data_IF_443721459786
#
_entry.id   IF_443721459786
#
_cell.length_a   1.000
_cell.length_b   1.000
_cell.length_c   1.000
_cell.angle_alpha   90.00
_cell.angle_beta   90.00
_cell.angle_gamma   90.00
#
_symmetry.space_group_name_H-M   'P 1'
#
loop_
_entity.id
_entity.type
_entity.pdbx_description
1 polymer ?
#
# COMPACT_ATOMS: atom_id res chain seq x y z
N UNK A 1 -20.56 -5.20 -22.50
CA UNK A 1 -19.39 -4.44 -21.78
C UNK A 1 -18.13 -5.64 -21.93
N UNK A 2 -16.88 -4.94 -22.15
CA UNK A 2 -16.00 -6.02 -22.21
C UNK A 2 -15.40 -5.95 -20.61
N UNK A 3 -15.54 -7.51 -19.77
CA UNK A 3 -14.59 -7.37 -19.14
C UNK A 3 -12.88 -7.86 -18.92
N UNK A 4 -12.27 -7.43 -18.30
CA UNK A 4 -10.71 -7.64 -18.02
C UNK A 4 -11.43 -8.85 -16.93
N UNK A 5 -10.69 -10.27 -17.82
CA UNK A 5 -10.01 -10.85 -16.42
C UNK A 5 -8.65 -11.15 -15.62
N UNK A 6 -8.59 -11.10 -14.31
CA UNK A 6 -7.59 -10.86 -13.74
C UNK A 6 -7.49 -12.09 -12.97
N UNK A 7 -5.99 -13.06 -12.31
CA UNK A 7 -5.77 -13.91 -11.70
C UNK A 7 -4.98 -13.66 -10.12
N UNK A 8 -5.39 -13.94 -9.09
CA UNK A 8 -4.67 -13.63 -7.85
C UNK A 8 -4.34 -14.87 -7.82
N UNK A 9 -3.10 -15.59 -6.91
CA UNK A 9 -2.71 -16.54 -6.52
C UNK A 9 -2.76 -16.96 -4.78
N UNK A 10 -2.90 -17.22 -4.22
CA UNK A 10 -2.49 -17.95 -2.96
C UNK A 10 -1.72 -19.18 -2.72
N UNK A 11 -0.73 -19.05 -1.71
CA UNK A 11 0.37 -19.99 -1.82
C UNK A 11 -0.09 -20.90 -0.59
N UNK A 12 -0.80 -22.07 -0.64
CA UNK A 12 -0.65 -22.61 0.89
C UNK A 12 0.33 -23.51 0.81
N UNK A 13 1.60 -23.14 1.61
CA UNK A 13 2.63 -23.68 2.17
C UNK A 13 2.29 -24.33 3.09
N UNK A 14 1.34 -24.75 3.81
CA UNK A 14 0.64 -26.12 4.64
C UNK A 14 1.07 -27.24 3.78
N UNK A 15 0.28 -27.45 2.64
CA UNK A 15 -0.32 -28.29 1.52
C UNK A 15 0.84 -28.22 0.45
N UNK A 16 1.57 -27.68 -0.28
CA UNK A 16 2.51 -27.19 -0.93
C UNK A 16 1.55 -27.18 -2.32
N UNK A 17 0.23 -26.55 -2.16
CA UNK A 17 -0.47 -26.49 -3.16
C UNK A 17 -0.65 -24.41 -3.57
N UNK A 18 -1.40 -24.45 -4.80
CA UNK A 18 -1.40 -22.64 -5.26
C UNK A 18 -2.93 -22.53 -5.36
N UNK A 19 -3.59 -21.60 -5.22
CA UNK A 19 -5.19 -21.58 -5.06
C UNK A 19 -4.83 -20.34 -6.31
N UNK A 20 -6.04 -20.66 -7.27
CA UNK A 20 -6.18 -19.34 -8.22
C UNK A 20 -7.50 -18.62 -7.29
N UNK A 21 -7.78 -17.26 -7.38
CA UNK A 21 -8.82 -16.39 -7.13
C UNK A 21 -9.03 -15.59 -8.55
N UNK A 22 -9.47 -15.45 -9.11
CA UNK A 22 -10.15 -15.27 -10.26
C UNK A 22 -11.58 -13.69 -9.95
N UNK A 23 -10.84 -12.47 -10.57
CA UNK A 23 -11.24 -11.01 -10.52
C UNK A 23 -11.58 -10.47 -11.98
N UNK A 24 -13.06 -10.19 -12.09
CA UNK A 24 -13.92 -9.60 -13.31
C UNK A 24 -13.94 -8.15 -13.24
N UNK A 25 -13.53 -7.48 -14.11
CA UNK A 25 -13.79 -5.94 -13.61
C UNK A 25 -14.25 -5.63 -15.20
N UNK A 26 -14.56 -3.75 -14.94
CA UNK A 26 -14.41 -2.97 -16.57
C UNK A 26 -13.04 -2.66 -16.43
N UNK A 27 -12.90 -2.13 -18.18
CA UNK A 27 -11.72 -1.52 -18.36
C UNK A 27 -11.16 -0.60 -17.22
N UNK A 28 -10.20 0.03 -16.86
CA UNK A 28 -9.89 0.71 -15.71
C UNK A 28 -10.02 0.74 -14.15
N UNK A 29 -10.46 -0.43 -14.31
CA UNK A 29 -10.74 -1.50 -12.68
C UNK A 29 -12.06 -1.31 -12.10
N UNK A 30 -13.26 -0.79 -12.70
CA UNK A 30 -14.19 -0.38 -12.23
C UNK A 30 -14.87 -1.28 -11.72
N UNK A 31 -15.56 -1.54 -11.01
CA UNK A 31 -16.92 -2.43 -10.84
C UNK A 31 -16.17 -3.98 -10.91
N UNK A 32 -14.93 -4.35 -10.13
CA UNK A 32 -14.18 -5.61 -9.91
C UNK A 32 -15.19 -6.15 -9.10
N UNK A 33 -15.61 -7.39 -9.18
CA UNK A 33 -16.32 -8.54 -8.80
C UNK A 33 -15.24 -9.95 -8.56
N UNK A 34 -15.50 -10.33 -7.53
CA UNK A 34 -14.38 -11.72 -7.18
C UNK A 34 -15.41 -12.86 -7.71
N UNK A 35 -14.92 -13.98 -8.61
CA UNK A 35 -15.61 -15.41 -8.53
C UNK A 35 -15.48 -15.96 -7.17
N UNK A 36 -16.91 -16.60 -6.78
CA UNK A 36 -17.11 -17.28 -5.52
C UNK A 36 -16.65 -19.11 -5.28
N UNK A 37 -17.43 -19.79 -6.90
CA UNK A 37 -16.29 -20.82 -6.89
C UNK A 37 -15.30 -20.93 -6.75
N UNK A 38 -14.24 -19.89 -7.17
CA UNK A 38 -12.68 -20.05 -6.60
C UNK A 38 -12.40 -19.95 -5.12
N UNK A 39 -13.23 -19.18 -4.04
CA UNK A 39 -13.08 -19.34 -2.57
C UNK A 39 -13.44 -20.61 -2.27
N UNK A 40 -14.84 -21.18 -2.83
CA UNK A 40 -15.17 -22.78 -2.10
C UNK A 40 -14.15 -23.56 -2.02
N UNK A 41 -13.58 -23.48 -3.43
CA UNK A 41 -12.54 -24.28 -4.14
C UNK A 41 -11.07 -24.26 -3.61
N UNK A 42 -10.91 -23.31 -3.24
CA UNK A 42 -9.65 -22.78 -2.06
C UNK A 42 -9.98 -23.40 -0.48
N UNK A 43 -10.78 -23.39 -0.28
CA UNK A 43 -11.43 -23.76 1.37
C UNK A 43 -11.50 -25.52 0.90
N UNK A 44 -11.94 -25.99 0.14
CA UNK A 44 -12.10 -27.79 0.49
C UNK A 44 -10.85 -28.01 -0.41
N UNK A 45 -9.71 -27.53 -0.90
CA UNK A 45 -8.67 -28.19 -1.46
C UNK A 45 -8.18 -28.51 0.10
N UNK A 46 -7.79 -27.54 0.77
CA UNK A 46 -6.99 -27.98 2.34
C UNK A 46 -7.68 -29.19 2.90
N UNK A 47 -9.14 -29.42 3.07
CA UNK A 47 -9.95 -30.24 3.12
C UNK A 47 -9.33 -31.68 2.80
N UNK A 48 -9.34 -31.57 1.45
CA UNK A 48 -9.24 -32.88 0.76
C UNK A 48 -7.74 -33.57 0.61
N UNK A 49 -6.81 -32.47 1.03
CA UNK A 49 -5.40 -32.63 1.49
C UNK A 49 -5.62 -33.13 3.33
N UNK A 50 -6.04 -32.69 3.86
CA UNK A 50 -6.18 -32.98 5.01
C UNK A 50 -6.73 -34.76 5.38
N UNK A 51 -7.84 -34.41 4.88
CA UNK A 51 -8.68 -36.01 4.95
C UNK A 51 -7.51 -37.10 3.92
N UNK A 52 -6.65 -36.58 2.93
CA UNK A 52 -5.50 -37.83 2.42
C UNK A 52 -5.01 -38.38 3.63
N UNK A 53 -4.72 -37.41 4.69
CA UNK A 53 -4.03 -38.50 6.24
C UNK A 53 -4.93 -39.76 6.40
N UNK A 54 -6.21 -39.80 6.77
CA UNK A 54 -7.49 -40.23 7.19
C UNK A 54 -8.68 -40.24 6.66
N UNK A 55 -8.66 -42.25 6.07
CA UNK A 55 -9.35 -42.44 5.44
C UNK A 55 -10.72 -41.34 5.21
N UNK A 56 -10.99 -41.14 3.84
CA UNK A 56 -12.42 -40.18 3.52
C UNK A 56 -13.44 -40.61 3.87
N UNK A 57 -14.09 -40.08 4.75
CA UNK A 57 -15.34 -39.60 4.99
C UNK A 57 -16.37 -39.60 3.88
N UNK A 58 -17.29 -40.83 3.24
CA UNK A 58 -17.75 -40.88 1.88
C UNK A 58 -19.12 -39.76 1.81
N UNK A 59 -19.09 -38.83 2.62
CA UNK A 59 -19.97 -37.56 2.35
C UNK A 59 -19.78 -36.05 2.65
N UNK A 60 -18.47 -35.76 1.95
CA UNK A 60 -18.76 -34.39 1.83
C UNK A 60 -18.63 -34.72 0.06
N UNK A 61 -20.13 -34.13 -0.32
CA UNK A 61 -19.94 -33.59 -1.94
C UNK A 61 -19.42 -32.77 -1.90
N UNK A 62 -18.09 -33.04 -3.27
CA UNK A 62 -17.19 -31.75 -3.91
C UNK A 62 -17.49 -31.21 -4.88
N UNK A 63 -18.82 -31.03 -4.92
CA UNK A 63 -19.50 -30.32 -6.02
C UNK A 63 -19.41 -28.98 -5.45
N UNK A 64 -18.32 -28.11 -6.23
CA UNK A 64 -17.92 -27.03 -5.54
C UNK A 64 -19.53 -25.93 -6.25
N UNK A 65 -20.18 -25.98 -7.38
CA UNK A 65 -21.11 -25.17 -7.93
C UNK A 65 -22.19 -25.54 -6.76
N UNK A 66 -22.34 -26.60 -6.61
CA UNK A 66 -23.84 -26.72 -5.44
C UNK A 66 -23.41 -26.25 -4.10
N UNK A 67 -22.27 -26.11 -3.56
CA UNK A 67 -22.02 -25.53 -1.95
C UNK A 67 -21.95 -23.97 -2.16
N UNK A 68 -21.30 -23.47 -3.27
CA UNK A 68 -21.58 -22.50 -3.73
C UNK A 68 -22.67 -21.87 -3.87
N UNK A 69 -24.12 -22.48 -4.49
CA UNK A 69 -25.26 -21.79 -4.32
C UNK A 69 -26.07 -22.41 -3.36
N UNK A 70 -25.77 -22.97 -2.48
CA UNK A 70 -25.94 -23.06 -0.67
C UNK A 70 -25.63 -22.00 -0.22
N UNK A 71 -24.51 -21.67 -0.25
CA UNK A 71 -23.45 -20.35 0.54
C UNK A 71 -24.03 -19.13 0.25
N UNK A 72 -24.78 -18.76 -1.23
CA UNK A 72 -25.12 -18.00 -1.81
C UNK A 72 -26.65 -17.66 -1.05
N UNK A 73 -27.40 -18.97 -1.16
CA UNK A 73 -28.96 -18.64 -0.19
C UNK A 73 -28.85 -18.38 0.79
N UNK A 74 -27.66 -18.97 1.44
CA UNK A 74 -27.51 -18.88 2.82
C UNK A 74 -27.33 -17.29 3.34
N UNK A 75 -26.55 -16.57 2.32
CA UNK A 75 -26.19 -15.36 2.36
C UNK A 75 -26.84 -14.25 1.97
N UNK A 76 -28.22 -14.80 1.41
CA UNK A 76 -29.23 -14.12 0.80
C UNK A 76 -28.26 -12.98 -0.34
N UNK A 77 -27.29 -13.06 -0.93
CA UNK A 77 -26.77 -12.14 -1.90
C UNK A 77 -26.86 -13.11 -3.25
N UNK A 78 -27.01 -11.75 -3.93
CA UNK A 78 -27.44 -11.67 -5.23
C UNK A 78 -26.35 -11.40 -6.09
N UNK A 79 -25.65 -12.41 -6.43
CA UNK A 79 -23.92 -12.14 -7.21
C UNK A 79 -24.64 -11.93 -9.12
N UNK A 80 -23.60 -11.11 -9.94
CA UNK A 80 -23.79 -11.19 -11.26
C UNK A 80 -23.16 -12.56 -11.89
N UNK A 81 -24.26 -13.21 -12.82
CA UNK A 81 -23.73 -14.71 -13.57
C UNK A 81 -23.50 -13.94 -14.52
N UNK A 82 -21.98 -15.02 -14.90
CA UNK A 82 -21.28 -14.08 -16.06
C UNK A 82 -20.53 -15.76 -16.71
N UNK A 83 -20.92 -16.50 -17.83
CA UNK A 83 -20.42 -17.72 -18.32
C UNK A 83 -20.85 -18.73 -17.36
N UNK A 84 -21.95 -18.85 -16.37
CA UNK A 84 -22.09 -19.62 -15.29
C UNK A 84 -21.25 -19.72 -13.81
N UNK A 85 -20.49 -18.61 -13.99
CA UNK A 85 -20.00 -18.25 -12.62
C UNK A 85 -20.51 -16.93 -11.83
N UNK A 86 -20.41 -17.26 -10.53
CA UNK A 86 -21.39 -16.27 -9.74
C UNK A 86 -20.03 -15.15 -9.28
N UNK A 87 -20.92 -13.64 -9.63
CA UNK A 87 -19.25 -12.69 -9.70
C UNK A 87 -20.16 -11.88 -8.51
N UNK A 88 -18.92 -12.30 -7.32
CA UNK A 88 -20.10 -10.87 -6.23
C UNK A 88 -19.11 -9.79 -5.90
N UNK A 89 -19.79 -8.48 -6.14
CA UNK A 89 -19.04 -7.36 -5.18
C UNK A 89 -18.04 -7.62 -3.64
N UNK A 90 -17.34 -7.04 -3.29
CA UNK A 90 -16.66 -7.02 -2.05
C UNK A 90 -17.57 -6.99 -0.77
N UNK A 91 -18.62 -6.45 -0.88
CA UNK A 91 -19.75 -6.56 0.69
C UNK A 91 -20.50 -7.84 0.43
N UNK A 92 -20.38 -8.08 -0.82
CA UNK A 92 -21.22 -9.46 -0.87
C UNK A 92 -20.29 -10.83 -0.70
N UNK A 93 -19.18 -10.48 -1.18
CA UNK A 93 -18.35 -11.67 -0.93
C UNK A 93 -17.90 -11.54 0.64
N UNK A 94 -17.93 -10.60 1.68
CA UNK A 94 -17.58 -10.49 3.15
C UNK A 94 -18.82 -11.94 3.51
N UNK A 95 -20.13 -11.25 2.85
CA UNK A 95 -21.74 -11.56 3.39
C UNK A 95 -21.70 -13.13 3.15
N UNK A 96 -20.91 -13.61 1.64
CA UNK A 96 -21.18 -15.14 1.70
C UNK A 96 -19.65 -15.90 2.53
N UNK A 97 -18.45 -15.10 2.89
CA UNK A 97 -17.74 -15.83 3.06
C UNK A 97 -17.86 -16.48 4.54
N UNK A 98 -18.23 -15.44 5.03
CA UNK A 98 -19.06 -15.84 6.79
C UNK A 98 -19.72 -17.05 6.69
N UNK A 99 -20.54 -17.48 6.02
CA UNK A 99 -21.21 -18.71 6.22
C UNK A 99 -20.25 -20.23 5.27
N UNK A 100 -18.99 -19.82 5.33
CA UNK A 100 -18.42 -20.38 4.43
C UNK A 100 -16.93 -21.20 5.37
N UNK A 101 -17.61 -20.80 7.03
CA UNK A 101 -16.40 -21.17 7.79
C UNK A 101 -16.42 -22.42 8.24
N UNK A 102 -17.22 -23.78 7.60
CA UNK A 102 -18.00 -24.98 7.78
C UNK A 102 -17.17 -25.63 7.14
N UNK A 103 -16.71 -25.66 6.15
CA UNK A 103 -15.79 -25.76 4.63
C UNK A 103 -14.82 -25.91 4.73
N UNK A 104 -13.56 -25.30 5.96
CA UNK A 104 -12.36 -25.54 5.95
C UNK A 104 -12.07 -25.87 7.57
N UNK A 105 -10.46 -26.26 7.56
CA UNK A 105 -9.88 -26.03 8.84
C UNK A 105 -9.81 -24.14 9.22
N UNK A 106 -9.82 -24.26 10.34
CA UNK A 106 -10.64 -22.63 11.09
C UNK A 106 -9.29 -21.67 10.73
N UNK A 107 -8.19 -22.37 11.18
CA UNK A 107 -6.82 -21.50 11.13
C UNK A 107 -6.72 -20.93 9.31
N UNK A 108 -6.66 -21.78 8.39
CA UNK A 108 -6.68 -21.74 7.50
C UNK A 108 -7.82 -21.04 6.85
N UNK A 109 -9.13 -20.97 6.75
CA UNK A 109 -9.75 -20.20 6.71
C UNK A 109 -10.17 -18.74 7.35
N UNK A 110 -8.86 -18.61 8.26
CA UNK A 110 -8.98 -17.00 8.78
C UNK A 110 -7.40 -16.95 8.15
N UNK A 111 -6.52 -17.06 7.64
CA UNK A 111 -5.52 -16.86 7.11
C UNK A 111 -5.65 -16.79 5.53
N UNK A 112 -6.37 -17.34 5.20
CA UNK A 112 -6.70 -17.17 3.66
C UNK A 112 -7.93 -16.51 3.51
N UNK A 113 -8.55 -15.67 4.38
CA UNK A 113 -9.72 -15.04 4.64
C UNK A 113 -8.49 -13.59 4.61
N UNK A 114 -7.88 -13.52 5.67
CA UNK A 114 -6.99 -12.25 5.75
C UNK A 114 -6.36 -11.76 4.12
N UNK A 115 -5.57 -12.73 3.69
CA UNK A 115 -4.67 -12.80 2.51
C UNK A 115 -6.19 -12.40 1.41
N UNK A 116 -7.27 -12.97 1.32
CA UNK A 116 -8.16 -12.59 0.26
C UNK A 116 -8.84 -11.40 0.25
N UNK A 117 -8.79 -10.41 1.58
CA UNK A 117 -8.92 -9.31 2.21
C UNK A 117 -7.86 -8.30 1.95
N UNK A 118 -6.62 -8.46 2.47
CA UNK A 118 -5.48 -7.65 2.21
C UNK A 118 -4.79 -7.68 0.39
N UNK A 119 -4.95 -8.51 -0.27
CA UNK A 119 -4.56 -9.14 -1.81
C UNK A 119 -5.04 -8.54 -2.79
N UNK A 120 -6.77 -9.13 -2.42
CA UNK A 120 -7.90 -9.46 -3.86
C UNK A 120 -8.57 -8.11 -3.54
N UNK A 121 -9.50 -8.25 -1.96
CA UNK A 121 -10.25 -6.95 -1.54
C UNK A 121 -9.87 -5.47 -2.05
N UNK A 122 -8.73 -5.34 -1.17
CA UNK A 122 -8.00 -4.03 -1.48
C UNK A 122 -8.09 -3.62 -2.73
N UNK A 123 -7.26 -4.34 -3.51
CA UNK A 123 -7.29 -3.78 -5.32
C UNK A 123 -8.55 -3.69 -5.65
N UNK A 124 -9.21 -4.95 -5.29
CA UNK A 124 -11.15 -4.32 -6.19
C UNK A 124 -11.54 -2.58 -5.52
N UNK A 125 -11.41 -2.65 -4.25
CA UNK A 125 -11.47 -0.95 -3.84
C UNK A 125 -11.12 -0.17 -4.14
N UNK A 126 -9.39 0.01 -4.60
CA UNK A 126 -9.05 0.79 -4.92
C UNK A 126 -9.01 0.92 -6.52
N UNK A 127 -9.70 0.27 -7.43
CA UNK A 127 -10.05 0.23 -8.75
C UNK A 127 -8.84 -0.35 -9.66
N UNK A 128 -7.80 -0.97 -8.58
CA UNK A 128 -6.29 -1.68 -8.87
C UNK A 128 -6.50 -3.23 -9.44
N UNK A 129 -7.47 -3.42 -9.61
CA UNK A 129 -7.86 -5.13 -9.70
C UNK A 129 -7.31 -5.67 -11.08
N UNK A 130 -7.49 -4.65 -12.10
CA UNK A 130 -7.59 -5.23 -13.20
C UNK A 130 -5.67 -5.03 -13.59
N UNK A 131 -5.16 -4.62 -12.90
CA UNK A 131 -3.82 -4.85 -12.92
C UNK A 131 -2.68 -6.10 -12.31
N UNK A 132 -3.95 -7.47 -11.19
CA UNK A 132 -3.24 -7.85 -11.09
C UNK A 132 -1.96 -8.40 -9.91
N UNK A 133 -1.57 -9.70 -10.07
CA UNK A 133 -0.11 -9.91 -9.60
C UNK A 133 1.25 -8.75 -10.36
N UNK A 134 0.96 -7.72 -10.79
CA UNK A 134 1.62 -6.28 -11.20
C UNK A 134 1.75 -5.99 -9.94
N UNK A 135 0.98 -5.55 -8.84
CA UNK A 135 1.20 -5.15 -7.77
C UNK A 135 1.99 -6.05 -6.86
N UNK A 136 2.61 -6.96 -7.33
CA UNK A 136 3.54 -7.68 -6.31
C UNK A 136 4.90 -7.79 -6.82
N UNK A 137 6.20 -7.27 -6.07
CA UNK A 137 6.35 -5.91 -6.11
C UNK A 137 6.54 -5.70 -7.17
N UNK A 138 6.03 -4.13 -7.12
CA UNK A 138 6.80 -3.20 -8.54
C UNK A 138 8.19 -3.89 -8.65
N UNK A 139 8.66 -3.36 -9.93
CA UNK A 139 9.77 -3.07 -9.69
C UNK A 139 10.91 -2.16 -9.16
N UNK A 140 9.90 -1.12 -8.96
CA UNK A 140 10.35 -0.54 -7.28
C UNK A 140 10.82 -0.79 -6.63
N UNK A 141 9.91 -1.79 -5.93
CA UNK A 141 9.61 -2.25 -4.51
C UNK A 141 10.68 -3.06 -4.71
N UNK A 142 11.08 -3.91 -5.33
CA UNK A 142 12.65 -5.36 -5.54
C UNK A 142 13.41 -4.04 -5.33
N UNK A 143 13.65 -2.72 -6.33
CA UNK A 143 15.06 -1.38 -6.35
C UNK A 143 15.08 -0.99 -5.25
N UNK A 144 13.76 -0.42 -4.30
CA UNK A 144 13.38 -0.04 -3.17
C UNK A 144 14.36 -1.07 -1.85
N UNK A 145 13.94 -2.19 -2.25
CA UNK A 145 14.27 -3.40 -1.11
C UNK A 145 15.99 -3.85 -1.46
N UNK A 146 16.62 -3.72 -2.39
CA UNK A 146 18.20 -3.87 -2.46
C UNK A 146 19.08 -2.52 -2.32
N UNK A 147 18.03 -1.39 -2.58
CA UNK A 147 18.43 0.02 -2.18
C UNK A 147 18.71 0.14 -0.63
N UNK A 148 17.68 -0.24 -0.01
CA UNK A 148 17.55 -0.13 1.34
C UNK A 148 18.32 -0.80 2.14
N UNK A 149 18.39 -2.29 1.48
CA UNK A 149 19.63 -2.90 2.56
C UNK A 149 20.64 -2.12 2.16
N UNK A 150 20.99 -1.96 0.73
CA UNK A 150 22.32 -1.06 1.16
C UNK A 150 23.09 -0.01 1.80
N UNK A 151 21.99 0.80 1.84
CA UNK A 151 21.74 2.29 3.10
C UNK A 151 21.75 1.99 4.20
N UNK A 152 20.76 1.11 4.74
CA UNK A 152 20.70 0.67 6.49
C UNK A 152 20.94 -1.00 6.51
N UNK A 153 22.69 -1.61 5.91
CA UNK A 153 23.02 -2.49 6.15
C UNK A 153 22.78 -3.25 7.27
N UNK A 154 23.11 -2.19 8.32
CA UNK A 154 22.95 -3.02 10.17
C UNK A 154 21.20 -2.40 10.23
N UNK A 155 20.87 -2.20 9.99
CA UNK A 155 19.01 -1.91 10.95
C UNK A 155 17.97 -2.67 10.36
N UNK A 156 17.11 -2.96 11.16
CA UNK A 156 16.05 -3.58 10.72
C UNK A 156 14.75 -2.91 10.76
N UNK A 157 14.96 -1.68 11.97
CA UNK A 157 14.15 -0.53 12.21
C UNK A 157 14.91 0.67 12.32
N UNK A 158 14.08 1.51 11.76
CA UNK A 158 14.25 3.26 11.93
C UNK A 158 13.38 4.07 11.99
N UNK A 159 13.37 5.48 12.55
CA UNK A 159 12.59 6.55 12.70
C UNK A 159 12.66 6.73 11.23
N UNK A 160 11.33 7.68 11.21
CA UNK A 160 10.68 7.98 9.73
C UNK A 160 11.46 9.19 9.24
N UNK A 161 12.21 10.04 10.63
CA UNK A 161 13.43 11.14 10.60
C UNK A 161 14.75 10.68 9.82
N UNK A 162 14.88 9.24 10.33
CA UNK A 162 15.99 8.79 9.69
C UNK A 162 15.76 8.02 8.86
N UNK A 163 14.63 7.51 8.21
CA UNK A 163 14.17 7.03 6.98
C UNK A 163 14.10 8.31 5.69
N UNK A 164 13.88 9.06 6.23
CA UNK A 164 13.44 10.55 5.36
C UNK A 164 14.67 11.24 5.01
N UNK A 165 15.92 11.41 5.92
CA UNK A 165 17.14 11.64 5.46
C UNK A 165 18.07 11.38 5.12
N UNK A 166 17.93 9.71 5.44
CA UNK A 166 19.17 9.26 4.66
C UNK A 166 18.48 8.44 3.44
N UNK A 167 17.49 8.62 2.93
CA UNK A 167 16.30 8.21 1.45
C UNK A 167 16.50 8.94 0.88
N UNK A 168 16.19 10.43 1.15
CA UNK A 168 15.66 11.11 0.46
C UNK A 168 16.35 12.71 0.84
N UNK A 169 17.86 12.69 1.29
CA UNK A 169 18.71 13.48 1.57
C UNK A 169 17.99 14.96 2.19
N UNK A 170 17.03 14.58 2.92
CA UNK A 170 16.51 15.78 3.51
C UNK A 170 16.67 15.94 5.07
N UNK A 171 17.02 17.62 5.37
CA UNK A 171 17.93 18.38 6.05
C UNK A 171 17.04 19.59 6.74
N UNK A 172 16.25 20.30 6.27
CA UNK A 172 15.53 21.18 6.56
C UNK A 172 14.72 20.79 7.44
N UNK A 173 14.26 21.44 8.68
CA UNK A 173 13.31 21.05 10.02
C UNK A 173 11.82 20.98 8.90
N UNK A 174 11.20 22.04 9.25
CA UNK A 174 9.55 22.05 8.53
C UNK A 174 9.57 20.74 7.70
N UNK A 175 10.21 21.10 6.61
CA UNK A 175 10.17 19.82 5.45
C UNK A 175 9.97 18.43 5.87
N UNK A 176 10.58 18.05 6.48
CA UNK A 176 10.88 17.07 7.48
C UNK A 176 9.90 16.55 8.53
N UNK A 177 8.97 17.95 8.95
CA UNK A 177 7.91 18.01 9.81
C UNK A 177 6.40 17.63 8.81
N UNK A 178 6.73 18.31 8.03
CA UNK A 178 5.46 18.22 7.25
C UNK A 178 5.73 16.26 6.46
N UNK A 179 6.82 16.22 5.46
CA UNK A 179 6.90 14.82 5.13
C UNK A 179 6.65 13.45 6.41
N UNK A 180 7.22 13.38 7.51
CA UNK A 180 6.76 13.14 8.76
C UNK A 180 5.32 12.37 9.20
N UNK A 181 4.21 13.81 8.92
CA UNK A 181 2.74 13.84 8.78
C UNK A 181 2.24 12.90 7.82
N UNK A 182 2.37 13.39 6.91
CA UNK A 182 2.10 12.63 5.49
C UNK A 182 2.96 11.05 5.27
N UNK A 183 4.07 10.59 5.98
CA UNK A 183 4.41 9.23 6.47
C UNK A 183 3.37 8.57 7.29
N UNK A 184 2.97 9.19 8.43
CA UNK A 184 2.23 8.76 9.65
C UNK A 184 0.77 8.27 9.16
N UNK A 185 0.36 9.30 8.35
CA UNK A 185 -0.92 9.30 7.79
C UNK A 185 -1.42 7.94 6.65
N UNK A 186 0.12 7.88 5.75
CA UNK A 186 -0.01 6.90 4.77
C UNK A 186 0.10 4.95 5.93
N UNK A 187 1.06 5.21 6.73
CA UNK A 187 1.24 4.10 7.69
C UNK A 187 -0.09 3.96 8.57
N UNK A 188 -0.80 4.81 8.69
CA UNK A 188 -1.98 4.77 9.66
C UNK A 188 -3.16 4.17 8.48
N UNK A 189 -3.06 4.73 7.25
CA UNK A 189 -4.33 4.89 6.71
C UNK A 189 -4.47 3.32 5.71
N UNK A 190 -3.73 2.38 5.80
CA UNK A 190 -3.99 0.85 5.51
C UNK A 190 -2.72 -0.24 5.51
N UNK A 191 -0.98 0.77 5.49
CA UNK A 191 0.15 0.34 5.49
C UNK A 191 0.16 -0.63 6.55
N UNK A 192 -0.11 -0.75 7.36
CA UNK A 192 0.12 -1.17 8.73
C UNK A 192 -0.47 -2.73 8.90
N UNK A 193 -1.57 -2.55 8.04
CA UNK A 193 -2.22 -4.30 7.90
C UNK A 193 -1.38 -5.21 7.34
N UNK A 194 -0.29 -4.96 6.25
CA UNK A 194 0.66 -5.27 5.16
C UNK A 194 1.94 -5.38 5.93
N UNK A 195 2.18 -4.58 7.41
CA UNK A 195 3.29 -4.66 7.87
C UNK A 195 3.17 -6.07 9.14
N UNK A 196 4.51 -7.04 8.92
CA UNK A 196 3.85 -8.22 9.81
C UNK A 196 4.48 -7.79 11.41
N UNK A 197 4.56 -6.80 11.60
CA UNK A 197 4.74 -6.09 13.10
C UNK A 197 4.77 -4.83 13.35
N UNK A 198 3.68 -4.53 13.94
CA UNK A 198 3.39 -2.83 14.71
C UNK A 198 4.69 -2.31 14.87
N UNK A 199 4.53 -1.14 14.84
CA UNK A 199 5.82 -0.21 15.25
C UNK A 199 6.29 -0.26 16.77
N UNK A 200 7.70 -0.40 17.31
CA UNK A 200 8.07 -0.45 18.49
C UNK A 200 8.45 0.91 18.75
N UNK A 201 9.25 0.91 20.14
CA UNK A 201 9.29 2.69 20.55
C UNK A 201 11.04 2.09 20.69
N UNK A 202 11.89 2.90 20.50
CA UNK A 202 13.39 2.79 20.69
C UNK A 202 13.27 3.66 22.12
N UNK A 203 14.72 3.61 22.52
CA UNK A 203 15.55 4.14 24.29
C UNK A 203 14.63 5.42 24.33
N UNK A 204 14.77 6.18 23.39
CA UNK A 204 14.32 8.06 23.47
C UNK A 204 13.08 7.69 23.67
N UNK A 205 11.77 6.91 23.37
CA UNK A 205 10.45 6.50 23.23
C UNK A 205 9.99 7.02 22.17
N UNK A 206 10.70 6.77 21.05
CA UNK A 206 10.41 7.18 19.76
C UNK A 206 9.64 6.32 18.85
N UNK A 207 8.58 6.28 18.31
CA UNK A 207 8.33 5.23 17.35
C UNK A 207 9.10 4.90 16.35
N UNK A 208 9.88 3.45 15.92
CA UNK A 208 10.88 2.71 14.96
C UNK A 208 9.81 1.75 14.50
N UNK A 209 10.16 2.17 13.12
CA UNK A 209 9.10 1.08 12.17
C UNK A 209 10.15 0.25 11.62
N UNK A 210 10.19 -1.18 10.73
CA UNK A 210 10.11 -2.11 10.11
C UNK A 210 10.91 -1.60 8.63
N UNK A 211 11.91 -1.63 8.01
CA UNK A 211 12.12 -1.64 6.78
C UNK A 211 11.05 -1.48 5.72
N UNK A 212 10.67 -3.22 6.37
CA UNK A 212 9.41 -3.52 5.23
C UNK A 212 7.88 -2.27 5.32
N UNK A 213 8.05 -1.94 6.59
CA UNK A 213 6.79 -0.44 6.45
C UNK A 213 7.07 0.33 5.57
N UNK A 214 8.06 0.55 5.14
CA UNK A 214 8.65 1.99 3.96
C UNK A 214 8.64 1.71 3.11
N UNK A 215 8.43 -0.08 2.79
CA UNK A 215 8.81 -0.55 1.12
C UNK A 215 7.36 0.07 0.74
N UNK A 216 6.03 -0.16 1.16
CA UNK A 216 4.71 0.11 0.43
C UNK A 216 4.00 1.50 0.71
N UNK A 217 5.16 2.22 1.10
CA UNK A 217 4.52 4.15 1.37
C UNK A 217 5.64 4.94 0.32
N UNK A 218 6.54 3.97 0.12
CA UNK A 218 8.23 4.98 -0.98
C UNK A 218 8.09 5.44 -2.41
N UNK A 219 7.03 4.89 -2.82
CA UNK A 219 6.17 5.19 -4.38
C UNK A 219 5.54 6.35 -4.11
N UNK A 220 4.69 6.38 -2.89
CA UNK A 220 3.25 7.38 -2.63
C UNK A 220 4.28 8.91 -1.80
N UNK A 221 5.47 8.35 -1.18
CA UNK A 221 6.27 9.41 -0.90
C UNK A 221 7.04 10.12 -2.33
N UNK A 222 7.53 9.21 -3.01
CA UNK A 222 8.27 9.92 -4.36
C UNK A 222 7.42 10.29 -5.12
N UNK A 223 6.54 10.10 -5.63
CA UNK A 223 4.92 10.78 -6.15
C UNK A 223 4.85 12.36 -5.78
N UNK A 224 5.28 12.49 -4.15
CA UNK A 224 4.96 13.52 -3.83
C UNK A 224 6.30 14.48 -4.29
N UNK A 225 7.10 14.29 -4.76
CA UNK A 225 8.22 14.92 -5.28
C UNK A 225 8.27 14.53 -7.23
N UNK A 226 7.72 14.06 -7.67
CA UNK A 226 7.88 13.45 -9.31
C UNK A 226 6.43 14.16 -10.02
N UNK A 227 5.67 14.71 -9.06
CA UNK A 227 4.45 15.34 -9.51
C UNK A 227 4.66 16.96 -9.78
N UNK A 228 5.99 17.62 -11.10
CA UNK A 228 6.85 18.53 -10.99
C UNK A 228 5.22 20.08 -10.98
N UNK A 229 4.43 19.43 -11.36
CA UNK A 229 3.21 20.85 -12.23
C UNK A 229 2.48 21.08 -10.94
N UNK A 230 2.06 19.91 -10.26
CA UNK A 230 0.95 19.90 -8.90
C UNK A 230 1.72 20.08 -7.64
N UNK A 231 2.28 21.22 -6.91
CA UNK A 231 2.47 21.01 -5.56
C UNK A 231 1.39 21.24 -4.81
N UNK A 232 0.25 20.94 -4.53
CA UNK A 232 -0.88 21.35 -3.84
C UNK A 232 -0.56 20.39 -2.71
N UNK A 233 -0.02 19.35 -2.28
CA UNK A 233 0.19 18.94 -0.77
C UNK A 233 0.84 19.65 -0.24
N UNK A 234 2.01 20.79 -0.65
CA UNK A 234 2.88 20.72 0.01
C UNK A 234 2.42 22.57 0.46
N UNK A 235 1.54 23.08 -0.63
CA UNK A 235 0.50 24.47 -0.34
C UNK A 235 -0.52 23.74 0.52
N UNK A 236 -1.54 22.67 1.01
CA UNK A 236 -2.04 22.44 1.83
C UNK A 236 -1.47 21.94 3.09
N UNK A 237 -0.41 21.56 3.45
CA UNK A 237 0.81 21.73 4.00
C UNK A 237 0.87 23.00 5.11
N UNK A 238 1.69 23.11 4.27
CA UNK A 238 1.71 25.23 4.57
C UNK A 238 0.77 25.63 4.99
N UNK A 239 -0.46 25.31 4.94
CA UNK A 239 -1.89 26.39 5.23
C UNK A 239 -2.13 25.99 6.78
N UNK A 240 -1.29 24.38 7.39
CA UNK A 240 -1.91 24.17 9.02
C UNK A 240 -0.69 25.25 9.94
N UNK A 241 -1.51 25.64 10.38
CA UNK A 241 -1.19 26.70 11.80
C UNK A 241 0.31 26.24 12.37
N UNK A 242 0.91 24.88 12.55
CA UNK A 242 2.32 24.52 13.44
C UNK A 242 3.03 24.67 12.07
N UNK A 243 2.48 24.47 10.98
CA UNK A 243 4.07 24.77 9.58
C UNK A 243 4.05 25.91 9.62
N UNK A 244 2.63 27.17 9.48
CA UNK A 244 3.08 28.62 8.89
C UNK A 244 3.65 29.08 9.98
N UNK A 245 3.92 28.63 11.32
CA UNK A 245 4.95 29.31 12.30
C UNK A 245 6.47 28.99 12.26
N UNK A 246 6.65 28.09 12.10
CA UNK A 246 7.74 27.68 11.46
C UNK A 246 8.32 27.86 10.06
N UNK A 247 7.48 28.73 9.04
CA UNK A 247 8.50 28.90 7.61
C UNK A 247 7.71 30.38 7.77
N UNK A 248 6.88 31.29 8.70
CA UNK A 248 6.66 32.99 8.42
C UNK A 248 7.72 33.63 8.67
N UNK A 249 8.86 33.11 9.11
CA UNK A 249 10.53 33.59 8.99
C UNK A 249 10.95 33.61 7.82
N UNK A 250 11.01 32.60 7.27
CA UNK A 250 11.72 32.33 6.42
C UNK A 250 11.16 33.37 4.93
N UNK A 251 9.29 33.41 4.98
CA UNK A 251 8.94 33.81 4.18
C UNK A 251 9.00 35.34 4.15
N UNK A 252 9.02 36.03 5.28
CA UNK A 252 9.48 37.40 5.51
C UNK A 252 11.27 37.78 4.65
N UNK A 253 11.87 36.52 4.97
CA UNK A 253 13.35 36.65 4.17
C UNK A 253 13.41 36.61 3.06
N UNK A 254 12.55 35.43 2.41
CA UNK A 254 12.44 35.27 0.88
C UNK A 254 12.36 37.04 0.24
N UNK A 255 11.08 37.15 0.74
CA UNK A 255 10.46 38.63 0.43
C UNK A 255 11.41 40.06 0.19
N UNK A 256 12.18 40.05 1.26
CA UNK A 256 13.20 40.95 1.50
C UNK A 256 14.70 40.33 0.45
N UNK A 257 14.99 39.80 0.25
CA UNK A 257 15.69 38.85 -0.38
C UNK A 257 15.71 39.02 -1.52
N UNK A 258 14.51 38.62 -1.89
CA UNK A 258 13.69 39.27 -3.64
C UNK A 258 13.89 40.61 -3.89
N UNK A 259 13.21 41.53 -3.28
CA UNK A 259 13.67 42.75 -2.92
C UNK A 259 14.74 43.65 -2.86
N UNK A 260 15.78 42.40 -2.99
CA UNK A 260 17.20 42.89 -3.17
C UNK A 260 17.57 42.04 -4.28
N UNK A 261 17.03 41.83 -5.24
CA UNK A 261 17.22 41.40 -6.67
C UNK A 261 17.99 40.06 -6.62
N UNK A 262 18.11 39.00 -5.61
CA UNK A 262 18.65 37.76 -5.11
C UNK A 262 17.72 36.77 -6.01
N UNK A 263 18.44 35.74 -6.62
CA UNK A 263 17.53 34.88 -7.33
C UNK A 263 17.12 33.31 -6.45
N UNK A 264 16.17 32.94 -6.85
CA UNK A 264 15.93 31.57 -6.26
C UNK A 264 16.65 30.73 -6.04
N UNK A 265 17.57 30.55 -6.52
CA UNK A 265 19.36 29.80 -5.98
C UNK A 265 19.55 30.16 -4.90
N UNK A 266 20.28 31.25 -5.38
CA UNK A 266 20.86 32.47 -4.24
C UNK A 266 20.19 32.27 -2.67
N UNK A 267 18.84 32.40 -2.84
CA UNK A 267 17.79 32.83 -1.56
C UNK A 267 17.69 31.36 -0.81
N UNK A 268 17.33 30.29 -1.92
CA UNK A 268 18.04 29.07 -0.91
C UNK A 268 19.08 28.48 -0.45
N UNK A 269 20.41 28.73 -0.87
CA UNK A 269 21.50 28.49 -0.62
C UNK A 269 21.92 29.52 0.83
N UNK A 270 21.02 30.58 0.84
CA UNK A 270 21.01 31.69 2.45
C UNK A 270 20.48 31.51 3.03
N UNK A 271 19.21 30.45 3.26
CA UNK A 271 18.38 30.28 3.92
C UNK A 271 18.36 29.29 4.61
N UNK A 272 18.82 28.15 3.74
CA UNK A 272 18.60 27.01 4.29
C UNK A 272 20.19 25.78 3.63
N UNK A 273 21.18 26.63 3.08
CA UNK A 273 22.32 26.42 2.66
C UNK A 273 22.48 25.26 1.73
N UNK A 274 21.46 24.66 0.64
CA UNK A 274 21.21 24.09 0.08
C UNK A 274 21.21 24.49 -1.60
N UNK A 275 22.19 23.69 -1.91
CA UNK A 275 22.69 24.24 -3.50
C UNK A 275 21.66 23.16 -4.45
N UNK A 276 21.69 22.93 -5.75
CA UNK A 276 21.45 22.05 -6.89
C UNK A 276 21.85 20.90 -6.77
N UNK A 277 23.29 20.86 -5.97
CA UNK A 277 24.04 19.72 -6.17
C UNK A 277 24.58 19.05 -4.89
N UNK A 278 23.90 19.72 -3.68
CA UNK A 278 24.07 19.78 -2.03
C UNK A 278 22.89 18.34 -2.40
N UNK A 279 23.07 17.17 -1.06
CA UNK A 279 22.23 16.17 -0.80
C UNK A 279 21.92 15.37 -1.57
N UNK A 280 22.48 15.71 -3.15
CA UNK A 280 21.93 14.20 -4.17
C UNK A 280 21.79 12.98 -3.33
N UNK A 281 20.66 12.04 -3.59
CA UNK A 281 20.36 11.05 -3.80
C UNK A 281 19.96 10.64 -5.00
N UNK A 282 20.92 9.64 -6.02
CA UNK A 282 20.53 9.35 -6.96
C UNK A 282 20.66 9.78 -8.07
N UNK A 283 21.64 11.47 -7.72
CA UNK A 283 21.50 12.33 -8.90
C UNK A 283 20.09 13.15 -8.37
N UNK A 284 19.43 12.77 -7.57
CA UNK A 284 18.35 14.08 -7.41
C UNK A 284 18.92 14.73 -6.06
N UNK A 285 18.20 15.99 -6.25
CA UNK A 285 17.83 16.79 -4.67
C UNK A 285 16.14 17.12 -4.26
N UNK A 286 16.00 15.81 -4.18
CA UNK A 286 14.57 16.43 -3.33
C UNK A 286 14.47 17.31 -2.75
N UNK A 287 15.39 17.42 -1.34
CA UNK A 287 15.34 19.10 -0.71
C UNK A 287 15.24 20.34 -1.83
N UNK A 288 16.18 20.38 -2.65
CA UNK A 288 16.26 21.57 -3.71
C UNK A 288 14.51 21.79 -4.25
N UNK A 289 14.33 20.74 -5.19
CA UNK A 289 12.87 20.93 -5.62
C UNK A 289 11.60 21.29 -5.06
N UNK A 290 11.77 20.65 -3.53
CA UNK A 290 10.68 21.30 -2.61
C UNK A 290 11.17 22.48 -2.48
N UNK A 291 11.74 23.11 -2.00
CA UNK A 291 12.27 24.82 -1.66
C UNK A 291 11.80 25.52 -2.79
N UNK A 292 12.20 24.92 -4.20
CA UNK A 292 11.94 25.71 -5.28
C UNK A 292 10.38 25.98 -5.38
N UNK A 293 9.99 24.80 -5.44
CA UNK A 293 8.17 24.65 -5.23
C UNK A 293 7.88 25.94 -4.06
N UNK A 294 8.53 25.74 -2.81
CA UNK A 294 7.90 26.77 -1.99
C UNK A 294 8.39 28.11 -2.13
N UNK A 295 9.23 28.55 -2.64
CA UNK A 295 9.80 29.87 -2.84
C UNK A 295 8.42 30.41 -4.09
N UNK A 296 8.47 29.45 -5.36
CA UNK A 296 7.21 30.01 -5.93
C UNK A 296 6.02 30.18 -5.40
N UNK A 297 5.62 30.06 -4.61
CA UNK A 297 4.28 29.70 -3.46
C UNK A 297 4.38 31.31 -2.99
N UNK A 298 5.47 31.93 -2.40
CA UNK A 298 5.64 33.15 -1.61
C UNK A 298 5.91 34.40 -2.12
#
# INVERSE_FOLDING_TARGET
>A
MSLVLTKYYYNNESIGTRQEVRVYCQKQGANGRIVLEDIISALLTNITFSIKKKSIPASIDNNILLITKEKIEKAKINPFIHEGLHLADVEQLYEFYHFCNDISDAEFYKIFGNWLNLEVCSLIIKRLAHLGNLVNPLPFEEKYSLRITKLFKDKEKVTIVEWLTTNYGLTVPWVITILIQKVKILILGGFQINTEAPSTKNQTNVNIYSLNTFRFIAQAIEWLFSGSDNWNWLKESLSHDFVQKAVDADKQLIKSLRENGKNDDDIIQIIWMVTPTSNLIENKNYQYQILKAFLAMV
#
